data_IF_918164579086
#
_entry.id   IF_918164579086
#
_cell.length_a   1.000
_cell.length_b   1.000
_cell.length_c   1.000
_cell.angle_alpha   90.00
_cell.angle_beta   90.00
_cell.angle_gamma   90.00
#
_symmetry.space_group_name_H-M   'P 1'
#
loop_
_entity.id
_entity.type
_entity.pdbx_description
1 polymer ?
#
# COMPACT_ATOMS: atom_id res chain seq x y z
N UNK A 1 -10.70 31.21 3.96
CA UNK A 1 -10.93 30.62 2.76
C UNK A 1 -10.18 28.86 3.43
N UNK A 2 -9.66 29.01 4.65
CA UNK A 2 -9.17 27.78 5.30
C UNK A 2 -10.30 26.92 5.42
N UNK A 3 -11.66 27.92 6.25
CA UNK A 3 -12.74 27.00 6.49
C UNK A 3 -13.88 26.69 5.71
N UNK A 4 -13.36 26.55 4.44
CA UNK A 4 -14.26 26.10 3.33
C UNK A 4 -13.05 24.57 2.66
N UNK A 5 -11.85 24.80 3.12
CA UNK A 5 -11.09 23.84 3.03
C UNK A 5 -11.57 22.62 3.72
N UNK A 6 -11.31 22.87 4.65
CA UNK A 6 -11.85 21.50 6.24
C UNK A 6 -13.15 21.08 5.92
N UNK A 7 -14.10 21.87 5.81
CA UNK A 7 -15.73 21.22 5.19
C UNK A 7 -15.65 20.20 4.61
N UNK A 8 -14.41 19.83 3.80
CA UNK A 8 -14.74 18.73 2.40
C UNK A 8 -14.01 18.01 2.65
N UNK A 9 -12.79 17.65 3.40
CA UNK A 9 -12.26 16.33 3.96
C UNK A 9 -12.85 15.31 4.87
N UNK A 10 -12.68 14.13 4.50
CA UNK A 10 -13.29 12.90 5.11
C UNK A 10 -12.98 13.31 6.81
N UNK A 11 -13.73 13.56 7.92
CA UNK A 11 -13.66 13.64 9.16
C UNK A 11 -12.79 12.69 9.51
N UNK A 12 -12.57 11.69 9.15
CA UNK A 12 -11.67 10.49 10.09
C UNK A 12 -10.44 10.51 8.99
N UNK A 13 -10.12 11.33 7.93
CA UNK A 13 -8.76 11.64 7.51
C UNK A 13 -7.61 11.92 8.04
N UNK A 14 -6.54 11.30 7.86
CA UNK A 14 -5.68 12.25 8.54
C UNK A 14 -4.94 13.37 7.63
N UNK A 15 -4.43 14.59 8.35
CA UNK A 15 -3.89 15.27 7.52
C UNK A 15 -3.00 14.97 6.70
N UNK A 16 -2.09 13.94 6.22
CA UNK A 16 -1.17 13.61 5.32
C UNK A 16 -0.67 12.06 5.79
N UNK A 17 -0.98 11.13 4.88
CA UNK A 17 -0.18 9.66 4.82
C UNK A 17 1.24 9.49 4.49
N UNK A 18 2.07 9.59 5.86
CA UNK A 18 3.39 9.33 5.56
C UNK A 18 3.96 7.54 5.93
N UNK A 19 2.85 7.03 7.19
CA UNK A 19 2.95 5.76 7.53
C UNK A 19 1.13 5.23 7.16
N UNK A 20 1.31 4.05 8.06
CA UNK A 20 0.08 3.57 8.44
C UNK A 20 -0.42 3.80 9.97
N UNK A 21 0.65 4.21 10.65
CA UNK A 21 0.70 4.25 12.43
C UNK A 21 -0.30 5.33 12.80
N UNK A 22 -1.07 5.25 13.41
CA UNK A 22 -2.29 5.85 14.16
C UNK A 22 -3.27 6.44 13.46
N UNK A 23 -3.64 5.42 11.87
CA UNK A 23 -5.02 5.34 10.98
C UNK A 23 -5.83 4.80 11.73
N UNK A 24 -7.13 5.24 11.69
CA UNK A 24 -8.48 4.51 11.82
C UNK A 24 -9.01 3.44 10.86
N UNK A 25 -9.17 2.29 11.83
CA UNK A 25 -10.07 1.10 10.95
C UNK A 25 -11.17 1.37 9.91
N UNK A 26 -11.77 2.60 10.91
CA UNK A 26 -13.24 2.11 10.42
C UNK A 26 -13.31 3.59 9.01
N UNK A 27 -12.41 4.53 9.18
CA UNK A 27 -11.66 5.36 8.10
C UNK A 27 -10.94 4.38 6.90
N UNK A 28 -10.22 3.86 6.90
CA UNK A 28 -9.55 2.42 5.95
C UNK A 28 -10.85 1.58 5.29
N UNK A 29 -12.05 1.30 6.13
CA UNK A 29 -13.24 0.21 5.83
C UNK A 29 -13.43 1.10 4.79
N UNK A 30 -14.03 2.81 4.98
CA UNK A 30 -14.77 3.67 3.95
C UNK A 30 -14.02 3.93 3.19
N UNK A 31 -12.62 4.09 2.92
CA UNK A 31 -11.68 4.14 2.44
C UNK A 31 -12.03 2.88 0.80
N UNK A 32 -11.98 2.14 1.64
CA UNK A 32 -12.00 0.62 0.36
C UNK A 32 -13.00 0.32 -0.04
N UNK A 33 -14.54 0.92 0.87
CA UNK A 33 -16.10 1.18 0.01
C UNK A 33 -15.85 2.23 -0.87
N UNK A 34 -15.20 4.02 -0.64
CA UNK A 34 -14.99 4.55 -2.19
C UNK A 34 -14.66 4.02 -2.76
N UNK A 35 -13.12 3.27 -2.41
CA UNK A 35 -12.51 2.75 -3.84
C UNK A 35 -12.78 1.63 -4.94
N UNK A 36 -14.13 0.79 -3.93
CA UNK A 36 -14.78 0.20 -5.01
C UNK A 36 -15.65 1.11 -5.53
N UNK A 37 -17.11 2.03 -5.16
CA UNK A 37 -17.65 2.51 -5.50
C UNK A 37 -16.65 3.54 -7.13
N UNK A 38 -16.08 3.95 -6.94
CA UNK A 38 -15.10 4.81 -8.02
C UNK A 38 -14.73 3.70 -9.08
N UNK A 39 -14.76 2.30 -8.92
CA UNK A 39 -14.30 1.67 -9.66
C UNK A 39 -15.26 0.62 -10.10
N UNK A 40 -16.69 0.88 -9.85
CA UNK A 40 -17.48 0.81 -10.43
C UNK A 40 -18.00 1.62 -11.44
N UNK A 41 -17.69 2.77 -11.64
CA UNK A 41 -18.36 4.00 -12.37
C UNK A 41 -17.19 4.01 -13.19
N UNK A 42 -15.70 3.44 -13.31
CA UNK A 42 -15.02 3.73 -14.17
C UNK A 42 -15.49 3.52 -15.84
N UNK A 43 -15.18 4.72 -16.51
CA UNK A 43 -14.77 4.95 -17.96
C UNK A 43 -16.94 5.21 -18.06
N UNK A 44 -17.19 4.88 -17.19
CA UNK A 44 -18.78 5.31 -17.43
C UNK A 44 -19.40 6.93 -17.50
N UNK A 45 -20.57 7.62 -17.82
CA UNK A 45 -21.02 8.63 -17.63
C UNK A 45 -21.15 9.37 -16.49
N UNK A 46 -21.52 8.41 -15.60
CA UNK A 46 -21.28 8.74 -14.11
C UNK A 46 -20.34 8.72 -13.33
N UNK A 47 -19.33 8.35 -13.37
CA UNK A 47 -18.32 8.63 -13.10
C UNK A 47 -17.84 10.36 -12.42
N UNK A 48 -17.81 10.38 -11.02
CA UNK A 48 -18.01 11.60 -10.30
C UNK A 48 -16.34 12.24 -10.91
N UNK A 49 -16.23 13.41 -10.37
CA UNK A 49 -15.03 14.29 -10.79
C UNK A 49 -14.96 15.24 -9.48
N UNK A 50 -14.88 14.77 -8.30
CA UNK A 50 -14.79 15.12 -7.17
C UNK A 50 -13.16 16.26 -6.85
N UNK A 51 -12.19 15.91 -7.36
CA UNK A 51 -11.31 17.07 -7.71
C UNK A 51 -11.23 18.16 -9.29
N UNK A 52 -12.13 18.18 -9.42
CA UNK A 52 -12.03 19.32 -10.42
C UNK A 52 -11.53 20.22 -10.04
N UNK A 53 -10.79 21.44 -10.91
CA UNK A 53 -9.96 22.18 -10.77
C UNK A 53 -8.59 22.01 -9.86
N UNK A 54 -8.37 20.83 -9.16
CA UNK A 54 -7.24 20.67 -8.12
C UNK A 54 -6.14 20.16 -8.92
N UNK A 55 -4.59 20.45 -8.35
CA UNK A 55 -3.69 19.41 -9.21
C UNK A 55 -2.68 18.95 -7.93
N UNK A 56 -2.49 17.97 -8.20
CA UNK A 56 -1.49 17.11 -7.59
C UNK A 56 0.07 17.30 -7.96
N UNK A 57 0.89 17.24 -6.91
CA UNK A 57 2.50 17.81 -7.29
C UNK A 57 3.13 16.33 -7.04
N UNK A 58 3.85 15.65 -8.02
CA UNK A 58 4.21 14.54 -8.52
C UNK A 58 5.77 14.49 -7.86
N UNK A 59 6.57 13.87 -7.01
CA UNK A 59 7.96 14.21 -6.79
C UNK A 59 8.56 12.70 -6.29
N UNK A 60 9.03 12.10 -7.83
CA UNK A 60 9.40 11.24 -7.91
C UNK A 60 11.42 10.66 -7.67
N UNK A 61 11.81 10.62 -6.72
CA UNK A 61 13.38 10.45 -6.68
C UNK A 61 14.18 9.01 -6.96
N UNK A 62 12.70 8.12 -7.34
CA UNK A 62 12.87 6.42 -7.57
C UNK A 62 12.16 6.24 -8.98
N UNK A 63 12.40 5.57 -10.04
CA UNK A 63 11.73 5.22 -11.08
C UNK A 63 10.45 4.48 -10.25
N UNK A 64 9.48 4.91 -10.99
CA UNK A 64 7.89 4.24 -11.07
C UNK A 64 6.91 4.19 -11.53
N UNK A 65 6.86 3.26 -12.68
CA UNK A 65 6.00 2.84 -13.65
C UNK A 65 4.44 2.91 -12.88
N UNK A 66 4.32 2.22 -11.97
CA UNK A 66 2.80 1.91 -11.64
C UNK A 66 2.25 2.74 -10.27
N UNK A 67 3.29 3.32 -10.05
CA UNK A 67 3.03 4.90 -9.00
C UNK A 67 2.42 6.12 -9.84
N UNK A 68 3.40 6.09 -10.73
CA UNK A 68 2.95 7.33 -11.55
C UNK A 68 1.85 7.48 -12.36
N UNK A 69 1.89 6.22 -13.12
CA UNK A 69 0.42 5.81 -13.76
C UNK A 69 -0.59 6.19 -13.14
N UNK A 70 -0.71 5.51 -12.18
CA UNK A 70 -1.75 5.48 -10.66
C UNK A 70 -2.13 6.42 -10.52
N UNK A 71 -1.46 7.87 -9.92
CA UNK A 71 -1.71 8.50 -9.47
C UNK A 71 -1.73 9.51 -10.24
N UNK A 72 -1.28 10.01 -11.44
CA UNK A 72 -1.58 10.74 -12.74
C UNK A 72 -3.21 10.24 -13.42
N UNK A 73 -2.98 9.15 -13.78
CA UNK A 73 -5.01 8.52 -14.01
C UNK A 73 -5.60 9.10 -13.45
N UNK A 74 -5.37 8.73 -11.72
CA UNK A 74 -6.06 9.02 -10.86
C UNK A 74 -6.50 10.13 -10.85
N UNK A 75 -5.81 11.32 -10.63
CA UNK A 75 -5.96 12.73 -10.70
C UNK A 75 -6.90 13.21 -12.00
N UNK A 76 -6.60 12.65 -12.89
CA UNK A 76 -7.05 12.90 -14.61
C UNK A 76 -8.72 12.38 -14.13
N UNK A 77 -8.99 10.69 -14.11
CA UNK A 77 -10.61 10.31 -13.84
C UNK A 77 -11.16 11.13 -12.57
N UNK A 78 -10.33 12.20 -11.79
CA UNK A 78 -11.46 12.78 -11.25
C UNK A 78 -11.49 14.01 -10.94
N UNK A 79 -10.78 14.48 -12.38
CA UNK A 79 -10.98 15.69 -13.14
C UNK A 79 -10.22 16.61 -12.50
N UNK A 80 -8.70 16.13 -11.83
CA UNK A 80 -7.97 17.30 -11.60
C UNK A 80 -6.90 17.16 -12.49
N UNK A 81 -5.59 17.36 -12.22
CA UNK A 81 -4.36 17.72 -13.12
C UNK A 81 -3.12 17.12 -12.28
N UNK A 82 -2.02 16.45 -12.49
CA UNK A 82 -1.16 16.07 -12.01
C UNK A 82 0.02 16.67 -12.49
N UNK A 83 1.03 17.41 -11.65
CA UNK A 83 2.43 17.97 -12.49
C UNK A 83 3.53 17.09 -11.49
N UNK A 84 4.36 16.44 -12.20
CA UNK A 84 5.54 15.41 -12.42
C UNK A 84 6.44 16.72 -11.91
N UNK A 85 7.47 16.81 -11.06
CA UNK A 85 8.61 17.88 -10.43
C UNK A 85 9.85 17.00 -10.52
N UNK A 86 10.18 15.93 -10.81
CA UNK A 86 11.29 15.17 -11.18
C UNK A 86 12.05 15.22 -9.56
N UNK A 87 13.63 14.57 -10.31
CA UNK A 87 14.22 14.54 -8.75
C UNK A 87 14.71 15.47 -8.35
N UNK A 88 15.08 16.75 -9.01
CA UNK A 88 16.60 17.55 -8.58
C UNK A 88 15.69 18.62 -7.55
N UNK A 89 14.41 18.54 -8.20
CA UNK A 89 13.69 20.07 -6.94
C UNK A 89 13.36 19.81 -5.58
N UNK A 90 12.96 18.72 -5.30
CA UNK A 90 13.05 18.49 -3.81
C UNK A 90 14.21 17.35 -2.87
N UNK A 91 14.78 18.10 -2.42
CA UNK A 91 15.97 16.73 -1.89
C UNK A 91 16.16 17.78 -0.49
N UNK A 92 16.60 17.10 0.40
CA UNK A 92 17.42 17.49 1.61
C UNK A 92 18.29 18.02 1.69
N UNK A 93 19.15 18.08 -0.07
CA UNK A 93 20.55 18.43 -0.11
C UNK A 93 20.31 19.75 -1.26
N UNK A 94 19.12 19.59 -1.39
CA UNK A 94 18.52 20.74 -2.43
C UNK A 94 19.02 21.81 -2.35
N UNK A 95 18.84 23.03 -3.47
CA UNK A 95 18.92 24.46 -3.31
C UNK A 95 17.80 25.29 -2.36
N UNK A 96 17.19 24.63 -2.13
CA UNK A 96 15.85 24.90 -1.09
C UNK A 96 16.09 24.17 -0.06
N UNK A 97 15.26 24.34 1.02
CA UNK A 97 15.30 23.52 2.30
C UNK A 97 13.81 23.23 1.59
N UNK A 98 13.92 21.97 2.69
CA UNK A 98 12.37 21.05 2.34
C UNK A 98 11.10 21.84 2.93
N UNK A 99 11.07 22.61 3.79
CA UNK A 99 10.70 23.58 4.53
C UNK A 99 9.78 24.63 3.17
N UNK A 100 10.69 25.59 2.95
CA UNK A 100 10.43 26.66 2.05
C UNK A 100 9.74 25.67 0.48
N UNK A 101 10.05 24.45 -0.18
CA UNK A 101 9.53 24.01 -0.82
C UNK A 101 8.36 23.63 -0.17
N UNK A 102 8.17 22.86 0.86
CA UNK A 102 6.43 22.65 1.44
C UNK A 102 5.57 23.96 1.88
N UNK A 103 6.23 24.80 1.70
CA UNK A 103 5.30 26.51 1.92
C UNK A 103 5.02 26.82 0.52
N UNK A 104 6.32 26.86 -0.30
CA UNK A 104 5.69 27.29 -1.77
C UNK A 104 4.67 26.27 -2.72
N UNK A 105 4.61 24.89 -2.75
CA UNK A 105 3.98 24.19 -3.06
C UNK A 105 2.50 23.70 -2.73
N UNK A 106 2.89 24.50 -0.85
CA UNK A 106 1.21 24.59 -0.51
C UNK A 106 0.57 25.89 -1.01
N UNK A 107 0.94 26.91 -1.19
CA UNK A 107 0.56 28.00 -2.60
C UNK A 107 0.32 27.74 -3.41
N UNK A 108 0.45 26.64 -4.26
CA UNK A 108 0.62 26.64 -6.13
C UNK A 108 -0.31 25.11 -6.18
N UNK A 109 -0.23 24.03 -5.60
CA UNK A 109 -1.40 22.94 -5.54
C UNK A 109 -2.11 22.14 -4.61
N UNK A 110 -2.63 20.93 -4.49
CA UNK A 110 -3.75 20.92 -3.65
C UNK A 110 -3.76 19.70 -2.79
N UNK A 111 -2.80 19.04 -2.94
CA UNK A 111 -1.46 17.62 -2.72
C UNK A 111 -0.32 17.68 -3.17
N UNK A 112 0.47 16.80 -2.65
CA UNK A 112 1.96 16.20 -2.78
C UNK A 112 2.18 14.58 -2.70
N UNK A 113 2.17 13.83 -3.98
CA UNK A 113 2.73 12.76 -3.69
C UNK A 113 4.39 12.39 -4.08
N UNK A 114 4.74 12.02 -2.62
CA UNK A 114 6.33 12.01 -2.49
C UNK A 114 6.87 10.17 -2.74
N UNK A 115 7.50 10.05 -3.63
CA UNK A 115 8.44 9.03 -3.78
C UNK A 115 9.99 9.22 -3.72
N UNK A 116 10.65 8.63 -2.56
CA UNK A 116 11.79 8.76 -2.07
C UNK A 116 12.47 7.85 -1.30
N UNK A 117 13.86 8.13 -1.34
CA UNK A 117 14.59 6.84 -0.31
C UNK A 117 14.32 7.78 0.95
N UNK A 118 14.61 8.93 1.35
CA UNK A 118 14.73 8.99 2.66
C UNK A 118 13.17 9.49 3.04
N UNK A 119 12.78 8.47 4.16
CA UNK A 119 11.82 8.97 5.22
C UNK A 119 11.13 9.95 5.72
N UNK A 120 12.21 10.56 6.43
CA UNK A 120 12.84 12.01 7.28
C UNK A 120 12.54 13.17 5.98
N UNK A 121 12.67 12.77 4.55
CA UNK A 121 12.26 14.19 3.91
C UNK A 121 10.72 14.15 3.69
N UNK A 122 9.81 13.11 4.36
CA UNK A 122 8.39 13.09 3.48
C UNK A 122 7.97 13.56 4.93
N UNK A 123 8.55 13.58 5.89
CA UNK A 123 7.94 14.05 7.54
C UNK A 123 8.14 15.12 7.37
N UNK A 124 9.22 15.85 7.14
CA UNK A 124 9.60 17.20 7.32
C UNK A 124 8.34 18.01 6.22
N UNK A 125 8.35 17.42 4.66
CA UNK A 125 7.64 18.04 4.12
C UNK A 125 6.09 17.81 4.70
N UNK A 126 5.39 16.56 5.37
CA UNK A 126 4.46 16.95 5.81
C UNK A 126 4.17 17.93 6.88
N UNK A 127 5.13 17.77 8.08
CA UNK A 127 5.34 19.26 8.96
C UNK A 127 5.36 20.52 8.97
N UNK A 128 5.70 20.66 7.21
CA UNK A 128 5.77 21.91 6.87
C UNK A 128 4.34 22.61 5.86
N UNK A 129 4.02 21.76 5.01
CA UNK A 129 2.64 21.59 4.20
C UNK A 129 1.40 21.74 4.99
N UNK A 130 0.99 22.71 4.09
CA UNK A 130 -0.54 22.79 4.35
C UNK A 130 -1.65 22.64 3.61
N UNK A 131 -1.06 21.44 2.88
CA UNK A 131 -2.16 20.15 1.83
C UNK A 131 -1.50 18.91 2.32
N UNK A 132 -2.58 18.18 2.02
CA UNK A 132 -2.15 17.13 2.12
C UNK A 132 -0.49 16.57 1.39
N UNK A 133 0.05 15.38 2.07
CA UNK A 133 1.11 15.00 1.70
C UNK A 133 1.17 13.35 1.56
N UNK A 134 1.08 12.42 0.56
CA UNK A 134 1.24 10.92 0.40
C UNK A 134 2.34 10.34 0.47
N UNK A 135 2.55 9.98 1.14
CA UNK A 135 3.98 8.88 1.19
C UNK A 135 3.71 7.98 -0.04
N UNK A 136 3.90 7.91 -1.14
CA UNK A 136 4.05 6.56 -2.07
C UNK A 136 4.95 5.91 -2.12
N UNK A 137 6.17 5.79 -1.52
CA UNK A 137 6.90 4.62 -1.05
C UNK A 137 8.14 5.89 -0.76
N UNK A 138 8.85 5.40 0.71
CA UNK A 138 9.84 5.17 0.90
C UNK A 138 11.05 4.21 1.62
N UNK A 139 12.47 4.27 1.70
CA UNK A 139 12.83 2.88 2.40
C UNK A 139 12.18 2.71 3.80
N UNK A 140 11.88 3.22 4.63
CA UNK A 140 11.06 2.77 5.73
C UNK A 140 9.57 2.35 5.75
N UNK A 141 8.47 2.50 4.42
CA UNK A 141 7.56 2.77 4.52
C UNK A 141 7.09 2.48 3.01
N UNK A 142 5.90 1.83 2.73
CA UNK A 142 5.18 1.90 1.43
C UNK A 142 3.76 1.83 1.69
N UNK A 143 3.11 2.54 2.67
CA UNK A 143 1.61 2.55 2.62
C UNK A 143 0.70 2.37 1.74
N UNK A 144 1.00 2.93 0.39
CA UNK A 144 0.12 3.62 -0.39
C UNK A 144 0.04 1.79 -1.10
N UNK A 145 1.02 0.46 -0.65
CA UNK A 145 1.07 -0.52 -1.57
C UNK A 145 -0.01 -1.52 -0.63
N UNK A 146 0.24 -1.50 0.80
CA UNK A 146 -0.87 -2.06 2.05
C UNK A 146 -1.89 -2.08 2.05
N UNK A 147 -1.81 -0.65 1.45
CA UNK A 147 -3.71 0.46 1.60
C UNK A 147 -4.40 -0.83 0.75
N UNK A 148 -3.53 -1.03 -1.20
CA UNK A 148 -3.99 -1.22 -1.79
C UNK A 148 -4.14 -3.14 -1.68
N UNK A 149 -3.08 -3.74 -1.31
CA UNK A 149 -3.32 -5.33 -0.60
C UNK A 149 -4.27 -5.66 0.22
N UNK A 150 -4.70 -5.06 1.01
CA UNK A 150 -5.86 -4.80 2.07
C UNK A 150 -7.10 -4.66 1.31
N UNK A 151 -7.23 -4.16 0.77
CA UNK A 151 -7.88 -3.35 -0.59
C UNK A 151 -8.75 -4.74 -1.48
N UNK A 152 -7.68 -5.23 -1.65
CA UNK A 152 -7.62 -6.85 -2.53
C UNK A 152 -8.22 -7.61 -2.04
N UNK A 153 -7.22 -7.98 -0.53
CA UNK A 153 -8.28 -8.98 0.32
C UNK A 153 -9.79 -8.70 0.68
N UNK A 154 -10.13 -7.51 0.79
CA UNK A 154 -11.31 -7.10 1.38
C UNK A 154 -11.88 -7.46 0.12
N UNK A 155 -12.01 -7.00 -1.03
CA UNK A 155 -12.72 -7.01 -1.99
C UNK A 155 -12.87 -8.65 -2.67
N UNK A 156 -11.89 -9.39 -2.46
CA UNK A 156 -12.21 -11.46 -2.66
C UNK A 156 -13.27 -11.34 -1.46
N UNK A 157 -13.75 -10.51 -0.53
CA UNK A 157 -14.39 -11.02 0.65
C UNK A 157 -13.62 -12.12 1.65
N UNK A 158 -12.18 -11.46 1.98
CA UNK A 158 -11.70 -12.26 3.10
C UNK A 158 -12.05 -11.00 4.07
N UNK A 159 -11.89 -11.65 5.40
CA UNK A 159 -12.46 -10.84 6.78
C UNK A 159 -11.04 -10.72 7.21
N UNK A 160 -10.20 -9.30 7.41
CA UNK A 160 -9.07 -8.93 7.56
C UNK A 160 -8.80 -9.00 9.08
N UNK A 161 -9.72 -9.53 9.51
CA UNK A 161 -9.50 -9.71 11.42
C UNK A 161 -9.66 -11.24 11.35
N UNK A 162 -9.76 -12.12 10.48
CA UNK A 162 -9.50 -13.61 10.58
C UNK A 162 -8.24 -14.73 9.93
N UNK A 163 -7.66 -13.60 8.93
CA UNK A 163 -6.77 -13.85 7.82
C UNK A 163 -5.56 -14.08 8.26
N UNK A 164 -4.67 -15.21 8.08
CA UNK A 164 -3.61 -15.39 8.11
C UNK A 164 -2.52 -14.90 7.09
N UNK A 165 -1.92 -14.23 7.00
CA UNK A 165 -0.89 -14.08 5.89
C UNK A 165 0.60 -14.10 6.43
N UNK A 166 1.35 -15.05 5.10
CA UNK A 166 2.74 -14.92 5.32
C UNK A 166 3.44 -14.06 4.83
N UNK A 167 4.58 -13.72 5.28
CA UNK A 167 5.50 -12.91 4.68
C UNK A 167 6.94 -13.63 4.68
N UNK A 168 7.70 -13.83 3.59
CA UNK A 168 8.93 -14.40 2.68
C UNK A 168 9.76 -13.43 2.12
N UNK A 169 10.95 -13.16 3.12
CA UNK A 169 11.60 -12.54 1.97
C UNK A 169 12.56 -11.62 3.65
N UNK A 170 12.60 -10.55 2.52
CA UNK A 170 13.36 -9.07 3.25
C UNK A 170 12.83 -8.30 4.46
N UNK A 171 13.22 -8.03 5.37
CA UNK A 171 13.02 -6.99 6.61
C UNK A 171 12.79 -5.83 5.91
N UNK A 172 11.97 -5.13 4.69
CA UNK A 172 12.23 -4.23 3.71
C UNK A 172 11.21 -3.22 4.57
N UNK A 173 10.38 -2.16 3.66
CA UNK A 173 9.67 -1.19 3.79
C UNK A 173 8.02 -1.87 3.48
N UNK A 174 8.16 -2.32 3.09
CA UNK A 174 6.61 -3.33 2.43
C UNK A 174 6.33 -4.24 3.88
N UNK A 175 7.54 -4.86 4.26
CA UNK A 175 6.76 -5.79 5.48
C UNK A 175 6.46 -4.37 6.95
N UNK A 176 7.74 -3.52 6.76
CA UNK A 176 7.49 -2.61 7.75
C UNK A 176 6.32 -2.09 7.90
N UNK A 177 5.23 -1.58 6.76
CA UNK A 177 3.89 -1.27 6.01
C UNK A 177 3.22 -2.37 6.47
N UNK A 178 2.95 -3.89 6.37
CA UNK A 178 2.64 -4.90 7.19
C UNK A 178 2.44 -4.94 8.78
N UNK A 179 3.81 -4.38 8.89
CA UNK A 179 3.66 -4.57 10.65
C UNK A 179 2.63 -3.67 11.35
N UNK A 180 2.79 -2.35 10.47
CA UNK A 180 2.35 -1.16 11.05
C UNK A 180 0.47 -1.49 10.88
N UNK A 181 -0.29 -2.16 9.95
CA UNK A 181 -1.26 -2.64 9.59
C UNK A 181 -1.71 -3.46 10.22
N UNK A 182 -0.64 -4.65 10.96
CA UNK A 182 -1.26 -5.69 11.76
C UNK A 182 -1.92 -4.91 13.28
N UNK A 183 -1.21 -3.52 13.67
CA UNK A 183 -2.21 -3.02 14.83
C UNK A 183 -3.73 -2.76 14.41
N UNK A 184 -3.41 -2.51 13.03
CA UNK A 184 -4.83 -1.72 12.90
C UNK A 184 -6.28 -2.96 12.73
N UNK A 185 -6.23 -4.18 12.35
CA UNK A 185 -6.58 -5.06 12.18
C UNK A 185 -6.23 -6.45 12.92
N UNK A 186 -6.85 -7.42 12.93
CA UNK A 186 -6.92 -8.26 13.90
C UNK A 186 -6.66 -9.70 13.33
N UNK A 187 -5.60 -9.91 11.66
CA UNK A 187 -5.26 -10.34 11.15
C UNK A 187 -3.70 -11.20 11.63
N UNK A 188 -3.35 -12.38 11.70
CA UNK A 188 -1.86 -12.70 12.11
C UNK A 188 -1.05 -13.19 11.01
N UNK A 189 0.10 -12.24 11.64
CA UNK A 189 1.22 -12.12 10.73
C UNK A 189 2.21 -12.92 10.83
N UNK A 190 2.52 -13.78 10.16
CA UNK A 190 3.92 -14.36 10.29
C UNK A 190 4.99 -14.18 9.17
N UNK A 191 6.20 -13.91 9.63
CA UNK A 191 7.30 -13.29 9.43
C UNK A 191 8.33 -14.24 9.40
N UNK A 192 8.96 -14.82 7.77
CA UNK A 192 9.78 -15.80 7.64
C UNK A 192 10.96 -14.94 7.25
N UNK A 193 12.09 -14.59 7.23
CA UNK A 193 13.18 -13.39 7.30
C UNK A 193 14.43 -14.11 7.63
N UNK A 194 15.48 -13.94 6.68
CA UNK A 194 16.90 -14.66 7.12
C UNK A 194 17.27 -13.62 7.93
N UNK A 195 18.39 -14.71 9.27
CA UNK A 195 19.08 -13.64 9.92
C UNK A 195 19.91 -12.72 9.52
N UNK A 196 19.64 -11.36 10.06
CA UNK A 196 20.70 -10.28 8.96
C UNK A 196 19.87 -9.19 8.29
N UNK A 197 18.91 -9.54 7.88
CA UNK A 197 17.38 -8.64 7.33
C UNK A 197 16.83 -8.59 8.14
N UNK A 198 16.03 -8.28 9.00
CA UNK A 198 15.21 -8.23 10.14
C UNK A 198 14.41 -7.24 9.19
N UNK A 199 13.03 -7.24 9.99
CA UNK A 199 12.73 -5.53 9.72
C UNK A 199 13.22 -4.55 10.86
N UNK A 200 12.92 -3.24 11.22
CA UNK A 200 12.96 -2.53 12.18
C UNK A 200 12.76 -3.37 13.54
N UNK A 201 13.77 -3.04 14.15
CA UNK A 201 13.14 -3.51 15.67
C UNK A 201 12.15 -2.68 16.19
N UNK A 202 12.06 -1.51 16.16
CA UNK A 202 11.34 -1.04 16.92
C UNK A 202 9.65 -0.86 16.58
N UNK A 203 9.65 -1.21 15.06
CA UNK A 203 8.18 -1.19 14.17
C UNK A 203 7.75 -2.80 14.41
N UNK A 204 8.93 -3.90 13.99
CA UNK A 204 8.79 -5.15 15.17
C UNK A 204 7.79 -5.51 16.58
N UNK A 205 8.75 -4.78 17.91
CA UNK A 205 8.32 -5.10 18.68
C UNK A 205 6.91 -3.75 19.36
N UNK A 206 6.45 -2.64 18.45
CA UNK A 206 5.15 -2.39 18.58
C UNK A 206 4.28 -3.22 17.89
N UNK A 207 4.39 -4.05 16.74
CA UNK A 207 3.55 -4.69 16.06
C UNK A 207 3.22 -5.71 17.19
N UNK A 208 4.24 -6.89 17.41
CA UNK A 208 3.66 -8.07 18.30
C UNK A 208 2.92 -7.47 20.09
N UNK A 209 3.56 -5.85 20.48
CA UNK A 209 2.39 -5.88 20.84
C UNK A 209 1.36 -5.71 20.78
N UNK A 210 0.94 -4.66 19.97
CA UNK A 210 -0.03 -4.00 19.45
C UNK A 210 -0.99 -4.34 18.79
N UNK A 211 -0.68 -5.50 17.95
CA UNK A 211 -1.20 -6.90 16.86
C UNK A 211 -2.32 -7.42 17.70
N UNK A 212 -3.58 -7.51 16.88
CA UNK A 212 -4.77 -8.29 18.18
C UNK A 212 -4.69 -9.80 17.13
N UNK A 213 -4.38 -9.91 16.34
CA UNK A 213 -4.11 -11.15 15.79
C UNK A 213 -2.77 -12.12 16.02
N UNK A 214 -1.81 -10.65 16.37
CA UNK A 214 -0.70 -11.67 16.40
C UNK A 214 0.58 -11.36 15.43
N UNK A 215 1.95 -10.77 15.86
CA UNK A 215 3.11 -11.18 15.10
C UNK A 215 3.95 -12.04 15.88
N UNK A 216 4.48 -12.98 14.38
CA UNK A 216 5.43 -13.60 14.80
C UNK A 216 6.83 -13.92 13.77
N UNK A 217 7.57 -13.79 14.19
CA UNK A 217 9.12 -14.08 13.19
C UNK A 217 9.28 -16.05 13.27
N UNK A 218 9.20 -16.65 12.31
CA UNK A 218 9.66 -17.69 12.45
C UNK A 218 11.09 -18.01 11.30
N UNK A 219 12.06 -18.76 11.28
CA UNK A 219 13.42 -19.15 10.92
C UNK A 219 12.70 -19.67 9.46
N UNK A 220 11.61 -20.60 9.59
CA UNK A 220 11.34 -21.61 8.19
C UNK A 220 10.06 -21.20 7.50
N UNK A 221 11.01 -20.61 5.96
CA UNK A 221 9.55 -20.28 5.64
C UNK A 221 8.24 -20.92 5.52
N UNK A 222 8.43 -22.37 5.34
CA UNK A 222 7.22 -23.35 5.29
C UNK A 222 6.62 -23.19 6.63
N UNK A 223 7.03 -23.06 7.87
CA UNK A 223 6.34 -23.16 8.84
C UNK A 223 5.67 -21.24 8.64
N UNK A 224 5.97 -19.78 8.45
CA UNK A 224 5.18 -18.91 7.84
C UNK A 224 4.18 -19.09 7.20
N UNK A 225 4.36 -20.04 5.80
CA UNK A 225 3.21 -20.15 4.77
C UNK A 225 2.23 -21.17 5.49
N UNK A 226 2.32 -22.42 5.85
CA UNK A 226 1.55 -23.05 6.64
C UNK A 226 -0.37 -22.65 6.97
N UNK A 227 -0.62 -23.45 6.28
CA UNK A 227 -2.06 -22.77 6.39
C UNK A 227 -2.72 -21.09 6.36
N UNK A 228 -1.81 -20.56 5.69
CA UNK A 228 -1.47 -18.99 5.57
C UNK A 228 -3.02 -18.91 4.34
N UNK A 229 -3.84 -17.86 4.43
CA UNK A 229 -4.47 -17.03 3.57
C UNK A 229 -4.16 -16.30 2.23
N UNK A 230 -2.62 -15.58 2.83
CA UNK A 230 -2.61 -15.23 1.55
C UNK A 230 -0.78 -15.15 1.66
N UNK A 231 0.05 -15.52 0.88
CA UNK A 231 1.39 -15.60 1.04
C UNK A 231 2.06 -14.18 -0.22
N UNK A 232 2.67 -13.43 0.89
CA UNK A 232 3.45 -12.38 0.53
C UNK A 232 4.93 -12.26 0.07
N UNK A 233 5.46 -11.45 -0.72
CA UNK A 233 6.99 -11.12 -0.94
C UNK A 233 7.68 -10.12 -1.68
N UNK A 234 8.38 -9.91 -1.46
CA UNK A 234 9.36 -8.91 -2.33
C UNK A 234 10.77 -9.08 -2.87
N UNK A 235 11.21 -8.40 -3.44
CA UNK A 235 12.29 -8.42 -4.25
C UNK A 235 13.18 -8.36 -2.78
N UNK A 236 14.32 -9.72 -3.36
CA UNK A 236 15.72 -9.04 -1.99
C UNK A 236 16.22 -8.37 -1.98
N UNK A 237 16.54 -7.71 -3.64
CA UNK A 237 17.55 -6.63 -3.65
C UNK A 237 16.49 -5.47 -4.02
N UNK A 238 16.19 -4.15 -3.13
CA UNK A 238 15.55 -3.06 -3.42
C UNK A 238 16.78 -2.40 -3.93
N UNK A 239 16.42 -1.07 -4.74
CA UNK A 239 16.43 -0.12 -5.50
C UNK A 239 17.69 0.19 -5.16
N UNK A 240 18.97 0.22 -5.17
CA UNK A 240 20.18 1.29 -4.59
C UNK A 240 21.11 0.57 -3.94
N UNK A 241 20.72 -0.81 -3.84
CA UNK A 241 21.26 -2.08 -2.53
C UNK A 241 21.77 -3.14 -4.21
N UNK A 242 21.77 -3.13 -5.73
CA UNK A 242 22.13 -3.85 -6.28
C UNK A 242 23.62 -4.42 -6.09
N UNK A 243 24.40 -3.60 -5.57
CA UNK A 243 26.05 -4.06 -5.29
C UNK A 243 25.90 -5.08 -3.94
N UNK A 244 24.69 -5.46 -3.40
CA UNK A 244 24.79 -6.67 -2.09
C UNK A 244 24.23 -7.92 -2.65
N UNK A 245 24.03 -7.65 -4.38
CA UNK A 245 22.87 -8.72 -5.21
C UNK A 245 23.18 -10.11 -4.70
N UNK A 246 24.40 -10.51 -4.89
CA UNK A 246 24.99 -11.56 -5.21
C UNK A 246 25.16 -12.34 -3.48
N UNK A 247 25.36 -11.29 -2.43
CA UNK A 247 25.55 -11.96 -1.35
C UNK A 247 24.31 -12.07 -1.01
N UNK A 248 22.71 -11.45 -1.06
CA UNK A 248 21.76 -11.36 -0.65
C UNK A 248 20.82 -12.63 -1.36
N UNK A 249 21.01 -12.96 -2.60
CA UNK A 249 21.09 -14.73 -3.16
C UNK A 249 21.61 -15.47 -2.67
N UNK A 250 22.57 -15.62 -1.87
CA UNK A 250 22.96 -16.56 -1.05
C UNK A 250 22.22 -16.40 0.41
N UNK A 251 22.32 -15.29 0.98
CA UNK A 251 21.65 -15.51 2.41
C UNK A 251 20.05 -15.71 1.96
N UNK A 252 19.55 -15.67 0.88
CA UNK A 252 17.88 -15.67 0.61
C UNK A 252 17.76 -17.41 0.34
N UNK A 253 18.81 -17.78 -0.09
CA UNK A 253 18.64 -19.67 -0.14
C UNK A 253 17.39 -19.64 0.27
N UNK A 254 16.34 -20.60 0.26
CA UNK A 254 15.35 -21.27 0.21
C UNK A 254 14.05 -20.54 0.95
N UNK A 255 13.93 -19.55 0.59
CA UNK A 255 13.18 -18.17 1.11
C UNK A 255 12.32 -18.17 -0.11
N UNK A 256 12.76 -18.37 -1.56
CA UNK A 256 12.14 -18.44 -3.14
C UNK A 256 10.76 -18.88 -2.82
N UNK A 257 9.83 -18.36 -3.07
CA UNK A 257 8.03 -19.03 -2.45
C UNK A 257 7.50 -19.23 -3.88
N UNK A 258 7.98 -21.07 -4.14
CA UNK A 258 7.57 -21.71 -4.66
C UNK A 258 6.34 -22.56 -4.78
N UNK A 259 5.84 -23.68 -5.53
CA UNK A 259 4.52 -24.44 -5.77
C UNK A 259 4.45 -25.20 -4.44
N UNK A 260 5.86 -25.73 -3.64
CA UNK A 260 5.78 -26.46 -2.40
C UNK A 260 5.28 -25.40 -1.33
N UNK A 261 5.63 -23.84 -1.25
CA UNK A 261 5.26 -23.58 -0.28
C UNK A 261 3.96 -23.21 -0.32
N UNK A 262 3.12 -22.88 -2.02
CA UNK A 262 1.75 -22.50 -1.91
C UNK A 262 0.92 -23.60 -1.60
N UNK A 263 1.50 -24.78 -1.45
CA UNK A 263 0.84 -25.84 -1.91
C UNK A 263 0.46 -26.26 0.03
N UNK A 264 1.58 -25.40 1.01
CA UNK A 264 1.57 -25.98 2.46
C UNK A 264 0.18 -25.03 2.94
N UNK A 265 0.18 -23.40 1.96
CA UNK A 265 -0.74 -22.54 2.07
C UNK A 265 -2.14 -23.38 2.30
N UNK A 266 -3.17 -22.35 2.79
CA UNK A 266 -4.58 -22.85 2.43
C UNK A 266 -5.09 -23.08 1.20
N UNK A 267 -6.05 -24.10 0.62
CA UNK A 267 -6.44 -24.50 -0.48
C UNK A 267 -6.57 -23.24 -1.74
N UNK A 268 -7.41 -22.31 -0.62
CA UNK A 268 -7.85 -21.03 -1.49
C UNK A 268 -6.93 -19.79 -1.11
N UNK A 269 -5.46 -19.70 -0.42
CA UNK A 269 -4.53 -18.54 -0.89
C UNK A 269 -4.25 -18.24 -1.90
N UNK A 270 -4.04 -16.49 -1.74
CA UNK A 270 -3.51 -16.28 -2.78
C UNK A 270 -2.39 -15.09 -2.60
N UNK A 271 -1.53 -15.68 -3.56
CA UNK A 271 -0.05 -14.86 -3.64
C UNK A 271 -0.25 -13.42 -4.10
N UNK A 272 0.59 -12.53 -3.40
CA UNK A 272 1.15 -11.10 -3.83
C UNK A 272 2.24 -10.62 -3.48
N UNK A 273 2.59 -9.84 -4.67
CA UNK A 273 3.80 -9.04 -5.03
C UNK A 273 3.88 -7.82 -5.25
N UNK A 274 4.47 -6.82 -4.82
CA UNK A 274 4.14 -5.14 -5.25
C UNK A 274 4.50 -4.84 -6.36
N UNK A 275 5.51 -5.50 -7.41
CA UNK A 275 6.35 -5.53 -8.29
C UNK A 275 7.28 -4.77 -8.41
N UNK A 276 8.21 -4.59 -9.37
CA UNK A 276 8.84 -5.74 -10.21
C UNK A 276 9.32 -7.47 -9.49
N UNK A 277 9.10 -7.91 -10.33
CA UNK A 277 9.69 -9.45 -9.56
C UNK A 277 10.73 -10.09 -10.49
N UNK A 278 11.52 -10.40 -9.48
CA UNK A 278 12.53 -11.43 -10.45
C UNK A 278 12.32 -12.86 -10.08
N UNK A 279 12.12 -13.31 -11.15
CA UNK A 279 11.31 -14.96 -11.82
C UNK A 279 12.78 -15.83 -11.16
N UNK A 280 12.59 -16.78 -10.58
CA UNK A 280 13.45 -17.49 -10.26
C UNK A 280 14.50 -16.96 -9.22
N UNK A 281 13.83 -15.84 -8.50
CA UNK A 281 14.91 -15.63 -7.55
C UNK A 281 13.95 -15.47 -6.00
N UNK A 282 13.16 -14.65 -5.78
CA UNK A 282 12.18 -14.58 -4.42
C UNK A 282 10.68 -15.01 -4.52
N UNK A 283 10.58 -14.93 -6.20
CA UNK A 283 9.38 -16.07 -6.57
C UNK A 283 9.71 -16.79 -7.84
N UNK A 284 9.02 -18.06 -8.14
CA UNK A 284 8.95 -18.91 -9.25
C UNK A 284 7.89 -18.44 -10.53
N UNK A 285 8.16 -18.42 -11.63
CA UNK A 285 7.21 -18.40 -12.71
C UNK A 285 6.02 -19.15 -12.21
N UNK A 286 6.28 -20.20 -12.08
CA UNK A 286 4.62 -21.18 -11.84
C UNK A 286 3.82 -20.80 -10.29
N UNK A 287 4.39 -20.15 -10.03
CA UNK A 287 3.78 -19.50 -8.53
C UNK A 287 2.96 -17.94 -9.14
N UNK A 288 3.89 -16.71 -9.74
CA UNK A 288 3.63 -15.29 -9.90
C UNK A 288 2.69 -15.66 -11.08
N UNK A 289 2.61 -15.79 -12.44
CA UNK A 289 1.88 -16.29 -13.29
C UNK A 289 0.92 -17.32 -12.93
N UNK A 290 0.26 -18.08 -11.92
CA UNK A 290 -0.17 -19.28 -11.64
C UNK A 290 -1.11 -18.65 -11.20
N UNK A 291 -2.59 -19.70 -11.33
CA UNK A 291 -3.50 -19.94 -10.75
C UNK A 291 -4.07 -18.61 -9.35
N UNK A 292 -3.28 -18.78 -8.51
CA UNK A 292 -3.75 -18.23 -6.79
C UNK A 292 -2.68 -16.95 -6.99
N UNK A 293 -2.21 -15.95 -7.99
CA UNK A 293 -1.58 -14.97 -8.21
C UNK A 293 -2.17 -14.10 -8.33
N UNK A 294 -2.37 -13.25 -7.57
CA UNK A 294 -3.53 -11.85 -7.92
C UNK A 294 -2.37 -10.72 -7.81
N UNK A 295 -1.40 -10.61 -8.35
CA UNK A 295 -0.49 -9.78 -8.34
C UNK A 295 -0.87 -8.17 -9.69
N UNK A 296 -1.72 -8.91 -10.47
CA UNK A 296 -1.92 -7.91 -11.63
C UNK A 296 -3.08 -6.92 -10.80
N UNK A 297 -4.29 -7.62 -10.30
CA UNK A 297 -5.23 -7.09 -9.54
C UNK A 297 -5.55 -6.85 -8.45
N UNK A 298 -3.95 -7.00 -7.62
CA UNK A 298 -3.32 -5.76 -6.91
C UNK A 298 -2.80 -5.03 -6.91
N UNK A 299 -2.06 -4.86 -8.95
CA UNK A 299 -1.58 -3.73 -8.88
C UNK A 299 -2.90 -2.61 -9.34
N UNK A 300 -3.81 -2.90 -10.22
CA UNK A 300 -4.69 -2.37 -11.01
C UNK A 300 -5.26 -1.70 -9.47
N UNK A 301 -5.56 -2.16 -8.38
CA UNK A 301 -6.57 -2.11 -7.11
C UNK A 301 -5.43 -0.59 -6.65
N UNK A 302 -4.43 -0.60 -6.93
CA UNK A 302 -3.76 0.57 -6.50
C UNK A 302 -3.88 1.89 -6.95
N UNK A 303 -4.65 2.19 -8.19
CA UNK A 303 -5.43 3.28 -8.58
C UNK A 303 -6.50 3.52 -8.27
N UNK A 304 -7.48 2.50 -7.87
CA UNK A 304 -8.92 2.71 -7.56
C UNK A 304 -8.61 3.24 -5.85
N UNK A 305 -7.89 2.71 -4.72
CA UNK A 305 -7.62 2.70 -3.76
C UNK A 305 -7.02 4.59 -3.77
N UNK A 306 -5.86 4.61 -4.70
CA UNK A 306 -5.45 5.88 -4.66
C UNK A 306 -6.39 7.03 -4.90
N UNK A 307 -7.37 6.73 -5.61
CA UNK A 307 -8.15 7.61 -6.21
C UNK A 307 -8.91 8.20 -5.00
N UNK A 308 -9.63 6.78 -4.36
CA UNK A 308 -10.44 7.53 -2.78
C UNK A 308 -9.43 8.11 -2.20
N UNK A 309 -8.44 8.07 -1.85
CA UNK A 309 -7.32 8.41 -0.94
C UNK A 309 -7.34 10.05 -0.87
N UNK A 310 -6.85 10.27 -2.39
CA UNK A 310 -6.79 11.97 -3.12
C UNK A 310 -8.28 12.34 -2.62
N UNK A 311 -9.16 11.53 -3.00
CA UNK A 311 -10.70 12.53 -2.51
C UNK A 311 -10.28 12.46 -1.19
N UNK A 312 -10.46 11.48 -0.20
CA UNK A 312 -10.60 11.82 1.09
C UNK A 312 -9.35 12.99 1.61
N UNK A 313 -8.52 13.14 1.33
CA UNK A 313 -7.44 14.00 2.00
C UNK A 313 -7.53 15.39 1.04
N UNK A 314 -7.75 15.42 -0.14
CA UNK A 314 -7.45 16.56 -0.61
C UNK A 314 -8.88 17.65 -0.69
N UNK A 315 -10.01 16.79 -0.17
CA UNK A 315 -11.40 17.38 0.17
C UNK A 315 -12.26 17.60 -0.93
N UNK A 316 -12.49 16.28 -1.38
CA UNK A 316 -13.64 15.95 -2.58
C UNK A 316 -14.73 15.81 -1.86
N UNK A 317 -16.21 15.66 -2.86
CA UNK A 317 -17.28 15.19 -2.65
C UNK A 317 -17.42 13.74 -2.07
N UNK A 318 -16.90 13.57 -0.52
CA UNK A 318 -17.37 12.26 -0.16
C UNK A 318 -18.74 11.84 0.18
N UNK A 319 -19.11 11.02 -0.86
CA UNK A 319 -20.79 10.34 -0.42
C UNK A 319 -21.11 8.94 0.40
N UNK A 320 -21.13 9.64 1.88
CA UNK A 320 -21.17 8.74 3.09
C UNK A 320 -21.75 7.48 2.35
N UNK A 321 -21.83 6.53 2.66
CA UNK A 321 -22.60 5.01 1.50
C UNK A 321 -23.14 4.92 3.27
N UNK A 322 -24.54 5.24 3.94
CA UNK A 322 -25.21 4.76 4.98
C UNK A 322 -24.66 2.86 5.02
N UNK A 323 -24.24 2.76 6.48
CA UNK A 323 -24.26 1.19 7.01
C UNK A 323 -25.66 0.60 6.69
N UNK A 324 -25.79 0.16 5.26
CA UNK A 324 -26.61 -1.38 4.94
C UNK A 324 -25.84 -2.21 5.36
N UNK A 325 -25.83 -3.27 6.58
CA UNK A 325 -25.44 -4.63 6.36
C UNK A 325 -25.44 -4.72 5.44
N UNK A 326 -23.80 -5.77 5.19
CA UNK A 326 -23.59 -7.17 4.38
C UNK A 326 -24.49 -8.13 4.71
N UNK A 327 -25.86 -8.09 4.00
CA UNK A 327 -26.63 -9.67 4.19
C UNK A 327 -25.74 -10.72 3.38
N UNK A 328 -25.05 -11.84 4.20
CA UNK A 328 -24.43 -13.07 3.97
C UNK A 328 -25.12 -13.44 2.76
N UNK A 329 -24.72 -13.29 1.35
CA UNK A 329 -24.99 -14.49 0.51
C UNK A 329 -24.57 -15.62 0.34
N UNK A 330 -25.61 -16.22 1.42
CA UNK A 330 -24.69 -17.40 1.66
C UNK A 330 -26.07 -18.42 0.59
N UNK A 331 -26.06 -18.98 -0.72
CA UNK A 331 -26.76 -19.43 -1.53
C UNK A 331 -26.03 -19.95 -2.65
N UNK A 332 -24.88 -21.05 -1.89
CA UNK A 332 -24.31 -21.85 -3.57
C UNK A 332 -26.00 -22.64 -4.28
N UNK A 333 -25.50 -21.89 -5.36
CA UNK A 333 -26.62 -23.00 -6.19
C UNK A 333 -26.17 -24.59 -6.43
N UNK A 334 -26.72 -25.84 -6.28
CA UNK A 334 -26.25 -27.15 -6.64
C UNK A 334 -26.39 -27.05 -8.16
N UNK A 335 -25.05 -27.17 -8.89
CA UNK A 335 -25.43 -27.58 -10.48
C UNK A 335 -25.61 -28.61 -10.75
N UNK A 336 -26.87 -28.67 -10.72
CA UNK A 336 -27.85 -30.00 -10.93
C UNK A 336 -27.29 -30.77 -12.31
N UNK A 337 -27.41 -31.75 -12.01
CA UNK A 337 -26.89 -33.15 -13.36
C UNK A 337 -27.33 -32.27 -14.78
#
# INVERSE_FOLDING_TARGET
MSDEREARRHPNAPEHLVDLTGLDRSFMLELFAEADRLRAVRGTPKAPRPLAGKTAALVFHKPSLRTRVSFTVGMHELGGDAVDLGVVEVSETGRESVEDVAHVLSGMVDLVVVRTFSHRLVQRLAASATIPVINALTDHSHPCQILADMYTLWRAGRDLDQITIAWVGDGNNVLHSWLEASTLFGFKLRVAVPDGFEPDAGLYLDAEARSKGGVRRVRDPYEAVRGADMVCTDTWTSMGQEQEAEWRRIAFSGYTVDERMMAAANPDAVFMHCLPAHRGEEVTPEVIDGPQSVVVEQAENRLHLQKALMVALAGGTWNRVPRKARRRSTQAQPVGA
#
